data_IF_666434607726
#
_entry.id   IF_666434607726
#
_cell.length_a   1.000
_cell.length_b   1.000
_cell.length_c   1.000
_cell.angle_alpha   90.00
_cell.angle_beta   90.00
_cell.angle_gamma   90.00
#
_symmetry.space_group_name_H-M   'P 1'
#
loop_
_entity.id
_entity.type
_entity.pdbx_description
1 polymer ?
#
# COMPACT_ATOMS: atom_id res chain seq x y z
N UNK A 1 4.25 11.35 -8.67
CA UNK A 1 5.36 9.84 -8.91
C UNK A 1 6.30 9.74 -7.91
N UNK A 2 7.19 10.88 -8.09
CA UNK A 2 8.52 10.58 -7.11
C UNK A 2 8.26 9.94 -5.69
N UNK A 3 7.00 10.30 -4.87
CA UNK A 3 6.91 9.66 -3.47
C UNK A 3 6.44 8.12 -3.63
N UNK A 4 5.37 7.50 -4.07
CA UNK A 4 5.37 6.34 -4.19
C UNK A 4 6.55 5.51 -4.82
N UNK A 5 7.35 5.87 -5.65
CA UNK A 5 8.34 5.36 -6.18
C UNK A 5 9.53 4.95 -5.06
N UNK A 6 9.66 6.05 -4.20
CA UNK A 6 10.65 6.20 -3.56
C UNK A 6 9.97 5.22 -2.06
N UNK A 7 8.96 5.65 -2.03
CA UNK A 7 8.37 4.83 0.00
C UNK A 7 8.44 2.71 -1.42
N UNK A 8 7.35 3.18 -2.11
CA UNK A 8 6.66 1.45 -2.64
C UNK A 8 7.64 1.03 -3.27
N UNK A 9 8.51 1.38 -4.45
CA UNK A 9 8.98 0.57 -5.65
C UNK A 9 10.49 0.66 -4.74
N UNK A 10 11.01 1.25 -4.07
CA UNK A 10 12.50 1.49 -3.29
C UNK A 10 13.31 1.88 -4.58
N UNK A 11 12.97 1.93 -5.87
CA UNK A 11 13.93 2.23 -6.63
C UNK A 11 14.80 3.66 -6.50
N UNK A 12 16.20 3.16 -6.14
CA UNK A 12 17.06 4.35 -6.33
C UNK A 12 16.68 4.87 -7.94
N UNK A 13 17.20 6.40 -8.12
CA UNK A 13 17.34 6.90 -9.28
C UNK A 13 18.21 6.33 -10.27
N UNK A 14 18.86 4.79 -9.80
CA UNK A 14 20.05 4.94 -10.94
C UNK A 14 19.86 2.84 -11.44
N UNK A 15 19.00 2.63 -11.37
CA UNK A 15 18.44 0.99 -12.20
C UNK A 15 18.44 1.54 -13.47
N UNK A 16 19.66 1.47 -14.42
CA UNK A 16 19.07 1.24 -15.93
C UNK A 16 18.16 -0.08 -16.25
N UNK A 17 17.34 0.68 -17.47
CA UNK A 17 16.46 -0.75 -18.00
C UNK A 17 17.01 -1.55 -18.84
N UNK A 18 18.52 -1.74 -18.50
CA UNK A 18 19.39 -2.56 -20.03
C UNK A 18 19.59 -3.80 -19.43
N UNK A 19 19.69 -4.42 -18.14
CA UNK A 19 19.98 -5.65 -17.81
C UNK A 19 19.18 -6.68 -17.69
N UNK A 20 17.88 -6.78 -18.44
CA UNK A 20 17.09 -7.17 -18.69
C UNK A 20 17.47 -8.58 -19.99
N UNK A 21 18.14 -8.68 -20.08
CA UNK A 21 18.12 -10.04 -20.96
C UNK A 21 18.31 -11.61 -20.39
N UNK A 22 17.13 -12.35 -19.80
CA UNK A 22 17.05 -13.25 -19.38
C UNK A 22 15.53 -13.47 -19.76
N UNK A 23 15.90 -15.06 -19.68
CA UNK A 23 14.44 -15.67 -20.48
C UNK A 23 13.18 -15.45 -19.97
N UNK A 24 12.33 -15.56 -20.75
CA UNK A 24 10.64 -15.22 -20.69
C UNK A 24 10.04 -15.37 -19.17
N UNK A 25 10.41 -17.07 -18.62
CA UNK A 25 9.95 -17.36 -17.31
C UNK A 25 10.69 -16.32 -16.05
N UNK A 26 11.80 -16.08 -16.62
CA UNK A 26 12.55 -15.21 -15.23
C UNK A 26 12.01 -13.66 -15.60
N UNK A 27 11.48 -13.39 -16.33
CA UNK A 27 10.67 -12.04 -16.34
C UNK A 27 9.36 -12.22 -15.43
N UNK A 28 8.61 -13.39 -15.56
CA UNK A 28 7.28 -13.41 -15.08
C UNK A 28 7.56 -13.24 -13.43
N UNK A 29 8.39 -14.22 -13.12
CA UNK A 29 8.67 -14.34 -12.05
C UNK A 29 9.88 -13.16 -11.10
N UNK A 30 10.44 -11.93 -11.61
CA UNK A 30 10.90 -11.42 -11.12
C UNK A 30 9.50 -9.97 -11.33
N UNK A 31 8.54 -10.14 -11.94
CA UNK A 31 7.61 -9.27 -11.62
C UNK A 31 6.11 -9.53 -11.20
N UNK A 32 6.21 -10.87 -10.21
CA UNK A 32 5.29 -11.68 -9.33
C UNK A 32 5.91 -10.68 -8.26
N UNK A 33 7.27 -11.57 -8.30
CA UNK A 33 8.37 -10.74 -6.99
C UNK A 33 8.00 -8.76 -6.57
N UNK A 34 8.07 -8.19 -7.70
CA UNK A 34 7.95 -6.61 -7.54
C UNK A 34 6.69 -6.42 -7.25
N UNK A 35 5.77 -7.23 -7.32
CA UNK A 35 3.85 -6.86 -7.60
C UNK A 35 4.33 -7.18 -5.39
N UNK A 36 4.79 -8.19 -4.97
CA UNK A 36 4.67 -8.67 -3.36
C UNK A 36 5.53 -7.59 -2.72
N UNK A 37 7.05 -7.40 -3.41
CA UNK A 37 7.52 -6.81 -2.20
C UNK A 37 7.41 -4.68 -2.21
N UNK A 38 6.02 -4.76 -3.69
CA UNK A 38 5.85 -3.15 -3.46
C UNK A 38 4.36 -3.69 -2.66
N UNK A 39 3.81 -4.43 -2.46
CA UNK A 39 2.89 -4.80 -1.56
C UNK A 39 3.23 -4.85 -0.28
N UNK A 40 4.42 -5.12 0.28
CA UNK A 40 4.71 -5.58 1.60
C UNK A 40 5.43 -4.23 2.17
N UNK A 41 6.09 -3.24 1.41
CA UNK A 41 6.53 -2.00 1.32
C UNK A 41 5.16 -0.55 1.34
N UNK A 42 4.12 -1.40 0.66
CA UNK A 42 2.96 0.02 0.79
C UNK A 42 2.48 -0.37 2.35
N UNK A 43 1.65 -1.51 2.51
CA UNK A 43 1.26 -2.00 3.55
C UNK A 43 2.16 -1.59 5.01
N UNK A 44 3.26 -2.51 4.93
CA UNK A 44 4.43 -1.71 6.33
C UNK A 44 4.92 -0.60 6.46
N UNK A 45 5.40 -0.11 5.24
CA UNK A 45 6.45 1.33 5.45
C UNK A 45 5.24 2.45 4.93
N UNK A 46 4.68 2.22 3.91
CA UNK A 46 3.58 3.58 3.37
C UNK A 46 2.56 3.61 4.73
N UNK A 47 1.53 2.66 4.63
CA UNK A 47 -0.10 2.80 5.55
C UNK A 47 0.73 2.65 6.76
N UNK A 48 1.07 1.60 7.45
CA UNK A 48 1.89 1.64 8.85
C UNK A 48 2.04 2.54 9.19
N UNK A 49 3.47 3.07 8.66
CA UNK A 49 3.91 4.16 9.27
C UNK A 49 2.82 5.08 9.29
N UNK A 50 2.34 5.98 8.37
CA UNK A 50 1.32 6.60 8.20
C UNK A 50 0.36 6.83 9.50
N UNK A 51 -0.19 5.03 9.73
CA UNK A 51 -1.08 5.00 10.85
C UNK A 51 -0.13 5.63 12.13
N UNK A 52 0.69 4.96 12.27
CA UNK A 52 1.57 5.03 13.68
C UNK A 52 2.01 6.33 13.81
N UNK A 53 2.65 7.32 12.65
CA UNK A 53 3.57 8.18 12.97
C UNK A 53 2.43 9.68 13.13
N UNK A 54 1.53 9.52 12.35
CA UNK A 54 0.12 10.33 11.54
C UNK A 54 -1.03 10.03 12.42
N UNK A 55 -2.14 9.31 11.75
CA UNK A 55 -2.88 8.93 12.47
C UNK A 55 -3.08 8.66 14.36
N UNK A 56 -2.67 7.63 14.74
CA UNK A 56 -2.71 7.82 16.23
C UNK A 56 -2.33 8.92 16.72
N UNK A 57 -1.21 9.74 16.99
CA UNK A 57 -0.92 11.28 17.64
C UNK A 57 -2.04 12.60 17.32
N UNK A 58 -2.45 12.21 15.62
CA UNK A 58 -3.50 13.80 15.63
C UNK A 58 -4.69 13.37 15.68
N UNK A 59 -5.56 12.17 16.00
CA UNK A 59 -6.50 11.62 16.51
C UNK A 59 -6.93 12.51 17.64
N UNK A 60 -5.88 12.75 18.89
CA UNK A 60 -6.00 12.93 20.18
C UNK A 60 -5.93 14.64 19.98
N UNK A 61 -5.67 15.12 18.88
CA UNK A 61 -5.73 16.59 18.94
C UNK A 61 -6.39 17.30 18.51
N UNK A 62 -7.40 16.48 16.74
CA UNK A 62 -8.19 17.16 16.45
C UNK A 62 -9.38 17.08 16.63
N UNK A 63 -10.76 17.26 16.49
CA UNK A 63 -12.02 16.55 16.57
C UNK A 63 -11.94 15.68 15.76
N UNK A 64 -13.30 15.08 15.94
CA UNK A 64 -13.64 13.03 15.35
C UNK A 64 -13.98 13.63 13.51
N UNK A 65 -15.02 14.94 13.67
CA UNK A 65 -15.25 15.13 12.15
C UNK A 65 -13.29 15.54 11.45
N UNK A 66 -13.45 16.16 11.44
CA UNK A 66 -11.84 16.87 11.09
C UNK A 66 -11.34 15.55 11.07
N UNK A 67 -10.63 14.75 12.02
CA UNK A 67 -10.19 13.34 11.84
C UNK A 67 -10.32 12.63 11.00
N UNK A 68 -11.94 12.46 10.67
CA UNK A 68 -13.02 12.09 9.30
C UNK A 68 -12.26 12.39 7.98
N UNK A 69 -12.48 13.85 8.01
CA UNK A 69 -11.86 14.55 6.62
C UNK A 69 -10.45 14.27 6.38
N UNK A 70 -9.64 14.06 7.49
CA UNK A 70 -8.51 14.14 6.78
C UNK A 70 -7.76 12.65 6.81
N UNK A 71 -8.22 11.36 7.48
CA UNK A 71 -7.90 10.14 6.94
C UNK A 71 -8.97 9.39 6.16
N UNK A 72 -9.97 10.21 6.22
CA UNK A 72 -11.38 9.08 5.69
C UNK A 72 -11.65 7.68 5.98
N UNK A 73 -11.28 6.86 5.00
CA UNK A 73 -11.38 5.50 5.54
C UNK A 73 -9.82 4.65 4.95
N UNK A 74 -8.92 5.48 5.32
CA UNK A 74 -7.51 5.04 5.64
C UNK A 74 -6.73 3.35 6.50
N UNK A 75 -7.72 3.58 7.16
CA UNK A 75 -7.82 2.26 8.43
C UNK A 75 -8.29 0.76 7.99
N UNK A 76 -9.59 1.03 7.06
CA UNK A 76 -10.08 0.13 6.69
C UNK A 76 -9.58 -0.32 5.64
N UNK A 77 -9.07 0.71 4.97
CA UNK A 77 -7.53 0.24 3.54
C UNK A 77 -6.69 -0.71 3.92
N UNK A 78 -5.83 -0.13 5.20
CA UNK A 78 -4.94 -0.95 5.33
C UNK A 78 -5.06 -1.98 6.05
N UNK A 79 -6.21 -2.43 6.45
CA UNK A 79 -6.79 -3.38 7.06
C UNK A 79 -7.22 -4.58 5.77
N UNK A 80 -7.73 -4.13 4.73
CA UNK A 80 -7.96 -4.97 3.56
C UNK A 80 -6.14 -5.19 3.10
N UNK A 81 -5.76 -4.14 2.97
CA UNK A 81 -4.19 -4.94 2.39
C UNK A 81 -3.31 -5.36 2.99
N UNK A 82 -3.46 -5.24 4.61
CA UNK A 82 -2.51 -6.56 5.45
C UNK A 82 -3.42 -8.23 4.77
N UNK A 83 -4.85 -7.90 4.64
CA UNK A 83 -5.31 -8.92 4.38
C UNK A 83 -4.76 -10.20 3.30
N UNK A 84 -4.98 -8.71 2.20
CA UNK A 84 -4.13 -9.11 0.19
C UNK A 84 -2.97 -9.55 0.50
N UNK A 85 -1.86 -9.46 1.77
CA UNK A 85 -0.57 -9.21 1.48
C UNK A 85 -0.90 -10.86 2.05
N UNK A 86 -1.44 -11.27 3.22
CA UNK A 86 -1.28 -12.54 3.47
C UNK A 86 -1.87 -13.65 2.42
N UNK A 87 -2.61 -13.62 1.91
CA UNK A 87 -3.31 -14.21 0.24
C UNK A 87 -2.10 -14.03 -0.24
N UNK A 88 -1.38 -13.25 -0.95
CA UNK A 88 -0.47 -13.09 -1.94
C UNK A 88 1.07 -13.77 -1.25
N UNK A 89 1.36 -14.25 -0.23
CA UNK A 89 2.35 -14.68 0.31
C UNK A 89 2.58 -16.18 -0.03
N UNK A 90 1.92 -16.66 -0.32
CA UNK A 90 1.35 -18.58 -0.79
C UNK A 90 1.57 -18.51 -1.92
N UNK A 91 0.66 -17.53 -2.78
CA UNK A 91 1.01 -17.89 -4.34
C UNK A 91 2.18 -17.78 -4.59
N UNK A 92 2.93 -16.47 -4.27
CA UNK A 92 4.42 -15.60 -4.47
C UNK A 92 5.35 -17.01 -3.69
N UNK A 93 5.19 -17.07 -2.80
CA UNK A 93 6.25 -18.59 -2.30
C UNK A 93 6.22 -19.77 -3.13
N UNK A 94 5.01 -20.08 -3.62
CA UNK A 94 4.71 -21.18 -4.79
C UNK A 94 5.54 -20.91 -5.82
N UNK A 95 5.47 -20.08 -6.32
CA UNK A 95 5.69 -19.23 -7.95
C UNK A 95 7.23 -19.37 -7.67
N UNK A 96 8.07 -18.98 -7.10
CA UNK A 96 9.19 -18.76 -6.29
C UNK A 96 10.04 -20.08 -6.56
N UNK A 97 9.67 -21.19 -6.11
CA UNK A 97 10.22 -23.00 -5.92
C UNK A 97 11.15 -22.60 -4.95
N UNK A 98 10.85 -21.76 -3.54
CA UNK A 98 10.99 -21.73 -2.40
C UNK A 98 11.13 -23.37 -1.74
N UNK A 99 10.27 -24.09 -2.39
CA UNK A 99 10.25 -25.40 -1.51
C UNK A 99 10.42 -26.06 -2.64
N UNK A 100 11.16 -27.21 -2.81
CA UNK A 100 10.81 -28.51 -3.04
C UNK A 100 10.49 -29.27 -2.38
N UNK A 101 9.78 -29.41 -1.18
CA UNK A 101 8.87 -30.22 -0.65
C UNK A 101 7.59 -29.22 -0.79
N UNK A 102 6.31 -29.66 -1.21
CA UNK A 102 4.82 -28.88 -1.01
C UNK A 102 4.49 -28.30 0.27
N UNK A 103 4.65 -26.92 0.03
CA UNK A 103 4.48 -25.96 1.48
C UNK A 103 3.17 -26.41 1.65
N UNK A 104 2.61 -27.12 2.92
CA UNK A 104 1.58 -27.17 3.31
C UNK A 104 -0.10 -25.97 3.30
N UNK A 105 -0.52 -26.75 2.23
CA UNK A 105 -1.40 -25.84 2.19
C UNK A 105 -2.18 -24.94 3.39
N UNK A 106 -2.39 -23.57 3.21
CA UNK A 106 -3.26 -22.98 4.76
C UNK A 106 -4.16 -23.67 4.22
N UNK A 107 -4.66 -24.40 5.37
CA UNK A 107 -6.25 -24.84 5.41
C UNK A 107 -6.87 -23.50 5.95
N UNK A 108 -8.03 -22.60 6.08
CA UNK A 108 -8.99 -21.88 6.83
C UNK A 108 -9.63 -22.75 7.10
N UNK A 109 -9.79 -22.22 8.94
CA UNK A 109 -10.65 -22.70 9.27
C UNK A 109 -11.69 -23.78 9.79
N UNK A 110 -12.07 -23.10 7.85
CA UNK A 110 -13.43 -23.31 7.74
C UNK A 110 -13.44 -23.96 6.21
N UNK A 111 -12.48 -24.67 5.66
CA UNK A 111 -12.51 -25.31 4.58
C UNK A 111 -12.25 -24.95 3.18
N UNK A 112 -11.89 -23.47 3.46
CA UNK A 112 -12.39 -22.46 2.11
C UNK A 112 -11.05 -23.17 1.98
N UNK A 113 -10.38 -23.15 0.35
CA UNK A 113 -8.98 -23.33 -0.26
C UNK A 113 -8.60 -22.23 -0.25
N UNK A 114 -7.33 -21.69 0.32
CA UNK A 114 -6.21 -20.58 -0.13
C UNK A 114 -6.36 -20.25 -1.70
N UNK A 115 -6.34 -18.93 -2.24
CA UNK A 115 -5.84 -18.71 -3.47
C UNK A 115 -4.85 -19.59 -3.92
N UNK A 116 -4.88 -20.14 -5.23
CA UNK A 116 -3.50 -20.78 -5.58
C UNK A 116 -2.88 -20.23 -6.62
N UNK A 117 -2.83 -18.85 -7.05
CA UNK A 117 -2.80 -18.09 -8.03
C UNK A 117 -2.99 -16.62 -7.65
N UNK A 118 -1.88 -15.46 -8.24
CA UNK A 118 -2.33 -14.07 -8.04
C UNK A 118 -3.48 -13.42 -8.96
N UNK A 119 -4.02 -14.17 -9.59
CA UNK A 119 -5.63 -14.11 -10.24
C UNK A 119 -6.82 -14.20 -9.27
N UNK A 120 -6.20 -15.87 -8.69
CA UNK A 120 -7.53 -16.09 -7.42
C UNK A 120 -7.70 -14.86 -6.50
N UNK A 121 -6.56 -14.58 -6.30
CA UNK A 121 -5.96 -13.58 -5.10
C UNK A 121 -6.91 -12.54 -5.19
N UNK A 122 -6.56 -12.13 -6.99
CA UNK A 122 -7.38 -10.23 -6.96
C UNK A 122 -8.78 -10.43 -7.32
N UNK A 123 -9.09 -11.79 -7.92
CA UNK A 123 -10.61 -11.89 -8.07
C UNK A 123 -11.26 -12.01 -6.45
N UNK A 124 -10.53 -12.46 -5.40
CA UNK A 124 -10.82 -12.96 -4.38
C UNK A 124 -11.52 -12.04 -3.64
N UNK A 125 -10.60 -10.32 -3.69
CA UNK A 125 -10.39 -9.02 -3.17
C UNK A 125 -11.11 -8.06 -4.21
N UNK A 126 -11.87 -8.43 -5.31
CA UNK A 126 -12.29 -7.24 -6.27
C UNK A 126 -13.38 -6.68 -5.75
N UNK A 127 -14.31 -6.75 -5.02
CA UNK A 127 -15.26 -5.95 -4.41
C UNK A 127 -14.99 -5.43 -2.98
N UNK A 128 -13.58 -5.66 -2.57
CA UNK A 128 -13.04 -4.91 -1.59
C UNK A 128 -12.30 -3.80 -1.95
N UNK A 129 -12.09 -3.68 -3.23
CA UNK A 129 -11.16 -2.36 -3.59
C UNK A 129 -12.10 -1.16 -3.65
N UNK A 130 -13.85 -1.67 -3.73
CA UNK A 130 -14.34 -0.93 -3.98
C UNK A 130 -13.93 0.35 -2.70
N UNK A 131 -14.21 -0.22 -1.43
CA UNK A 131 -13.70 1.10 -0.94
C UNK A 131 -12.61 2.27 -1.01
N UNK A 132 -12.12 2.33 -2.00
CA UNK A 132 -11.11 3.68 -2.32
C UNK A 132 -12.07 4.74 -3.25
N UNK A 133 -12.91 4.31 -3.51
CA UNK A 133 -14.15 5.07 -4.04
C UNK A 133 -14.63 6.20 -3.08
N UNK A 134 -14.83 5.58 -2.20
CA UNK A 134 -15.04 6.53 -0.95
C UNK A 134 -13.64 7.24 -0.46
N UNK A 135 -12.36 6.98 -0.33
CA UNK A 135 -11.32 7.70 0.02
C UNK A 135 -11.00 8.25 -1.28
N UNK A 136 -10.74 8.03 -2.36
CA UNK A 136 -10.80 9.19 -3.47
C UNK A 136 -11.55 10.32 -3.95
N UNK A 137 -12.89 10.13 -3.08
CA UNK A 137 -14.02 11.30 -3.43
C UNK A 137 -13.26 11.91 -2.52
N UNK A 138 -12.81 12.00 -1.24
CA UNK A 138 -12.97 12.79 -0.27
C UNK A 138 -11.02 13.17 -0.21
N UNK A 139 -10.33 12.85 -0.93
CA UNK A 139 -9.00 13.47 -1.13
C UNK A 139 -8.69 15.03 -1.53
N UNK A 140 -9.54 15.84 -1.93
CA UNK A 140 -9.61 16.86 -2.11
C UNK A 140 -10.01 17.43 -0.51
N UNK A 141 -11.44 17.24 -0.06
CA UNK A 141 -11.38 17.97 1.27
C UNK A 141 -10.29 17.33 2.14
N UNK A 142 -9.80 16.44 2.06
CA UNK A 142 -8.39 15.83 3.17
C UNK A 142 -7.40 16.85 2.89
N UNK A 143 -7.38 17.60 1.70
CA UNK A 143 -6.14 18.15 1.30
C UNK A 143 -6.88 19.91 1.94
N UNK A 144 -7.95 20.34 1.54
CA UNK A 144 -8.47 21.52 1.99
C UNK A 144 -8.08 21.78 3.78
N UNK A 145 -9.17 20.76 4.59
CA UNK A 145 -8.62 20.75 5.84
C UNK A 145 -7.09 20.60 6.70
N UNK A 146 -6.41 19.62 5.68
CA UNK A 146 -5.38 19.53 6.22
C UNK A 146 -4.24 20.93 6.18
N UNK A 147 -4.52 21.59 4.89
CA UNK A 147 -4.08 23.19 4.60
C UNK A 147 -4.68 24.04 5.89
N UNK A 148 -6.08 24.06 6.31
CA UNK A 148 -6.62 24.90 6.95
C UNK A 148 -5.70 24.48 8.23
N UNK A 149 -5.57 23.69 8.96
CA UNK A 149 -5.42 22.91 9.91
C UNK A 149 -4.09 23.12 10.42
N UNK A 150 -3.10 22.97 9.41
CA UNK A 150 -1.85 23.98 9.42
C UNK A 150 -1.50 25.49 9.78
N UNK A 151 -2.41 25.93 9.24
CA UNK A 151 -2.41 27.58 9.14
C UNK A 151 -3.36 28.19 10.62
N UNK A 152 -4.69 27.38 10.77
CA UNK A 152 -5.26 27.58 12.46
C UNK A 152 -4.71 26.88 13.22
N UNK A 153 -4.22 25.87 13.77
CA UNK A 153 -4.59 25.38 14.71
C UNK A 153 -2.94 24.78 14.47
N UNK A 154 -1.87 25.69 15.87
CA UNK A 154 -0.34 25.63 16.18
C UNK A 154 -0.29 24.10 16.57
N UNK A 155 -1.01 23.54 17.54
CA UNK A 155 -0.59 22.28 17.92
C UNK A 155 -0.45 21.03 16.93
N UNK A 156 -1.83 20.87 16.13
CA UNK A 156 -1.74 20.32 14.47
C UNK A 156 -0.75 20.56 14.07
N UNK A 157 0.01 21.98 13.56
CA UNK A 157 1.04 21.95 12.71
C UNK A 157 2.54 21.49 13.29
N UNK A 158 2.45 21.90 14.27
CA UNK A 158 3.79 21.24 15.42
C UNK A 158 3.75 19.41 15.49
N UNK A 159 2.76 19.14 16.11
CA UNK A 159 2.64 17.31 15.68
C UNK A 159 2.79 16.78 14.29
N UNK A 160 2.31 17.82 13.48
CA UNK A 160 2.35 17.03 11.60
C UNK A 160 4.52 17.60 11.63
N UNK A 161 4.98 18.42 11.84
CA UNK A 161 6.42 18.89 11.86
C UNK A 161 7.01 17.68 12.49
N UNK A 162 7.20 17.27 13.81
CA UNK A 162 7.46 16.61 15.08
C UNK A 162 7.03 14.96 14.36
N UNK A 163 6.35 14.66 13.96
CA UNK A 163 6.00 13.58 13.37
C UNK A 163 7.02 12.98 11.92
N UNK A 164 6.88 14.14 11.18
CA UNK A 164 7.46 13.83 9.95
C UNK A 164 8.78 13.80 10.04
N UNK A 165 9.47 14.82 11.80
CA UNK A 165 11.28 14.48 11.57
C UNK A 165 11.45 12.90 12.25
N UNK A 166 10.55 12.63 13.31
CA UNK A 166 10.52 12.04 13.40
C UNK A 166 10.73 10.43 12.81
N UNK A 167 9.45 10.46 12.07
CA UNK A 167 10.09 9.45 10.75
C UNK A 167 10.90 9.41 9.86
N UNK A 168 11.76 10.58 9.90
CA UNK A 168 12.73 10.81 8.96
C UNK A 168 12.55 11.23 7.62
N UNK A 169 10.64 11.13 7.89
CA UNK A 169 10.08 11.46 6.18
C UNK A 169 10.68 12.79 5.66
N UNK A 170 10.62 12.72 4.28
CA UNK A 170 10.76 14.10 3.49
C UNK A 170 9.58 14.52 3.06
N UNK A 171 8.22 13.76 3.06
CA UNK A 171 7.29 13.88 2.26
C UNK A 171 6.25 14.82 3.29
N UNK A 172 5.46 15.21 2.61
CA UNK A 172 4.04 15.86 3.27
C UNK A 172 3.03 14.69 3.77
N UNK A 173 2.34 15.20 5.09
CA UNK A 173 0.90 14.24 4.70
C UNK A 173 0.35 14.26 3.81
N UNK A 174 -0.02 15.75 3.21
CA UNK A 174 -0.72 15.39 2.11
C UNK A 174 -0.27 14.31 0.67
N UNK A 175 0.75 14.58 0.71
CA UNK A 175 1.92 13.48 -0.13
C UNK A 175 1.46 12.08 0.29
N UNK A 176 1.52 11.51 1.52
CA UNK A 176 1.78 10.33 2.20
C UNK A 176 -0.21 9.93 1.43
N UNK A 177 -1.08 10.62 1.65
CA UNK A 177 -2.11 10.67 1.69
C UNK A 177 -2.26 10.11 0.23
N UNK A 178 -1.85 10.55 -0.68
CA UNK A 178 -1.80 10.11 -2.32
C UNK A 178 -1.61 8.98 -2.69
N UNK A 179 -0.96 8.45 -1.85
CA UNK A 179 -0.04 6.80 -1.91
C UNK A 179 -1.26 5.87 -2.07
N UNK A 180 -2.14 6.13 -1.42
CA UNK A 180 -3.35 4.60 -1.58
C UNK A 180 -3.81 4.84 -2.73
N UNK A 181 -4.10 5.82 -3.37
CA UNK A 181 -5.03 5.96 -4.98
C UNK A 181 -3.55 6.27 -5.63
N UNK A 182 -2.24 6.28 -5.50
CA UNK A 182 -1.05 5.74 -6.32
C UNK A 182 -1.51 4.48 -6.77
N UNK A 183 -1.19 3.68 -5.50
CA UNK A 183 -1.29 2.15 -5.16
C UNK A 183 -1.92 1.57 -6.26
N UNK A 184 -3.32 2.09 -6.17
CA UNK A 184 -4.85 0.88 -6.39
C UNK A 184 -4.58 1.69 -8.15
N UNK A 185 -4.19 2.66 -8.58
CA UNK A 185 -3.62 2.98 -10.35
C UNK A 185 -2.87 1.66 -11.12
N UNK A 186 -1.84 1.29 -9.86
CA UNK A 186 -0.85 0.64 -10.58
C UNK A 186 -1.12 -0.75 -10.52
N UNK A 187 -2.05 -1.75 -9.83
CA UNK A 187 -2.57 -3.02 -9.94
C UNK A 187 -2.83 -3.48 -11.67
N UNK A 188 -3.62 -2.63 -11.91
CA UNK A 188 -3.86 -3.24 -13.69
C UNK A 188 -2.77 -3.48 -14.44
N UNK A 189 -1.56 -2.15 -14.27
CA UNK A 189 -0.59 -2.47 -15.11
C UNK A 189 0.63 -3.73 -14.79
N UNK A 190 0.60 -3.59 -13.28
CA UNK A 190 1.23 -4.91 -13.08
C UNK A 190 0.60 -6.20 -13.33
N UNK A 191 -0.79 -6.51 -13.01
CA UNK A 191 -1.09 -7.46 -13.78
C UNK A 191 -1.83 -7.93 -15.03
N UNK A 192 -1.47 -7.22 -16.06
CA UNK A 192 -1.39 -7.52 -17.62
C UNK A 192 0.02 -7.62 -17.81
N UNK A 193 0.90 -6.95 -16.75
CA UNK A 193 2.42 -8.02 -17.37
C UNK A 193 2.64 -8.82 -16.67
N UNK A 194 2.18 -9.98 -15.61
CA UNK A 194 1.99 -10.93 -15.33
C UNK A 194 1.03 -11.77 -15.94
N UNK A 195 -0.27 -11.49 -16.80
CA UNK A 195 -0.93 -12.27 -17.32
C UNK A 195 -0.67 -12.13 -18.87
N UNK A 196 0.45 -11.66 -19.42
CA UNK A 196 0.85 -11.58 -20.97
C UNK A 196 1.61 -13.11 -21.19
#
# INVERSE_FOLDING_TARGET
EQVYDRIVTNRKPSMNENDLKTSSSNIKDLRVKELYDTEVNYVRSALGQLIDIFYKPLKEIISTEQFKTVFANIEPIHKFHVSLLADLEYPVNFTWGVSEEKVPRPTTLNGIEAPRTIGEVFVKYRDQFLIYGKYCSNLLDSREMINSLLNTNEKFAKLVNESAQQAGCKFSLNDLLCVPFQRITKYPLLLKVIFK
#
